data_IF_773878533647
#
_entry.id   IF_773878533647
#
_cell.length_a   1.000
_cell.length_b   1.000
_cell.length_c   1.000
_cell.angle_alpha   90.00
_cell.angle_beta   90.00
_cell.angle_gamma   90.00
#
_symmetry.space_group_name_H-M   'P 1'
#
loop_
_entity.id
_entity.type
_entity.pdbx_description
1 polymer ?
#
# COMPACT_ATOMS: atom_id res chain seq x y z
N UNK A 1 -10.91 -5.32 -2.57
CA UNK A 1 -9.66 -4.23 -2.76
C UNK A 1 -8.64 -5.11 -2.28
N UNK A 2 -7.24 -5.03 -3.55
CA UNK A 2 -6.26 -5.61 -3.12
C UNK A 2 -4.55 -3.93 -3.03
N UNK A 3 -4.20 -3.84 -2.00
CA UNK A 3 -3.11 -3.42 -1.98
C UNK A 3 -1.59 -3.93 -1.77
N UNK A 4 -0.55 -3.19 -2.84
CA UNK A 4 0.14 -3.74 -2.42
C UNK A 4 1.42 -2.39 -1.82
N UNK A 5 2.37 -3.33 -0.97
CA UNK A 5 2.95 -2.23 -0.30
C UNK A 5 4.43 -2.70 -0.18
N UNK A 6 5.28 -1.69 -0.07
CA UNK A 6 7.19 -2.50 -0.09
C UNK A 6 7.43 -3.08 0.91
N UNK A 7 7.80 -4.46 1.01
CA UNK A 7 8.63 -4.93 1.99
C UNK A 7 9.99 -4.87 3.06
N UNK A 8 10.37 -3.61 1.59
CA UNK A 8 11.93 -3.12 1.85
C UNK A 8 10.93 -1.89 2.13
N UNK A 9 11.34 -1.11 3.83
CA UNK A 9 10.98 0.54 3.76
C UNK A 9 11.58 1.27 3.63
N UNK A 10 10.92 1.97 2.60
CA UNK A 10 11.66 3.91 2.34
C UNK A 10 11.91 4.19 3.76
N UNK A 11 11.06 4.36 4.79
CA UNK A 11 11.23 4.81 6.17
C UNK A 11 10.70 3.81 7.27
N UNK A 12 11.33 3.21 8.20
CA UNK A 12 11.01 2.55 8.82
C UNK A 12 9.79 2.94 10.16
N UNK A 13 9.72 3.83 10.58
CA UNK A 13 8.42 4.32 11.29
C UNK A 13 7.32 4.66 10.39
N UNK A 14 7.08 5.06 8.87
CA UNK A 14 5.78 4.75 8.20
C UNK A 14 5.67 3.33 8.22
N UNK A 15 6.33 2.42 8.14
CA UNK A 15 6.26 1.06 7.51
C UNK A 15 5.44 0.51 8.70
N UNK A 16 5.84 0.72 10.05
CA UNK A 16 5.41 0.54 11.42
C UNK A 16 3.83 0.98 11.29
N UNK A 17 3.59 2.15 10.85
CA UNK A 17 2.09 2.67 10.57
C UNK A 17 1.25 1.93 9.63
N UNK A 18 1.69 1.54 8.32
CA UNK A 18 1.42 0.43 7.72
C UNK A 18 0.62 -0.89 8.17
N UNK A 19 1.67 -1.20 9.16
CA UNK A 19 1.52 -2.54 9.56
C UNK A 19 0.33 -2.25 10.54
N UNK A 20 0.56 -1.44 11.10
CA UNK A 20 -0.58 -1.26 12.37
C UNK A 20 -2.20 -1.40 11.73
N UNK A 21 -2.61 -0.73 10.84
CA UNK A 21 -3.50 -1.06 9.50
C UNK A 21 -3.78 -2.36 9.20
N UNK A 22 -3.27 -3.27 9.00
CA UNK A 22 -2.83 -4.64 8.77
C UNK A 22 -4.59 -5.14 9.08
N UNK A 23 -4.64 -5.48 10.47
CA UNK A 23 -5.33 -6.45 11.12
C UNK A 23 -6.83 -5.78 10.83
N UNK A 24 -7.08 -4.45 10.78
CA UNK A 24 -8.23 -3.88 10.67
C UNK A 24 -8.58 -4.25 9.41
N UNK A 25 -7.91 -3.66 8.48
CA UNK A 25 -8.17 -3.71 6.96
C UNK A 25 -8.67 -5.20 6.33
N UNK A 26 -7.65 -6.21 7.08
CA UNK A 26 -7.84 -7.70 6.69
C UNK A 26 -9.11 -8.35 7.25
N UNK A 27 -9.71 -7.70 8.17
CA UNK A 27 -11.43 -7.77 8.70
C UNK A 27 -11.73 -7.82 7.62
N UNK A 28 -11.75 -6.42 7.25
CA UNK A 28 -13.01 -5.65 6.24
C UNK A 28 -12.78 -6.49 5.27
N UNK A 29 -11.90 -7.30 5.18
CA UNK A 29 -11.59 -7.91 3.09
C UNK A 29 -10.61 -7.37 2.22
N UNK A 30 -9.71 -6.86 3.09
CA UNK A 30 -8.64 -5.71 2.22
C UNK A 30 -7.97 -6.91 2.16
N UNK A 31 -7.04 -7.41 1.01
CA UNK A 31 -5.97 -7.71 0.77
C UNK A 31 -4.51 -6.98 0.79
N UNK A 32 -3.53 -7.47 1.73
CA UNK A 32 -2.49 -7.19 1.37
C UNK A 32 -1.56 -8.06 0.93
N UNK A 33 -0.13 -7.08 -0.15
CA UNK A 33 0.84 -8.27 -0.45
C UNK A 33 1.59 -7.46 -0.07
N UNK A 34 3.10 -7.89 0.21
CA UNK A 34 4.13 -6.88 0.53
C UNK A 34 5.17 -7.95 -0.35
N UNK A 35 5.50 -6.36 -1.21
CA UNK A 35 6.32 -6.79 -2.60
C UNK A 35 8.15 -7.14 -2.31
N UNK A 36 8.54 -8.75 -2.11
CA UNK A 36 9.83 -8.98 -1.72
C UNK A 36 10.75 -9.18 -2.46
N UNK A 37 10.80 -9.02 -3.93
CA UNK A 37 12.10 -8.82 -4.74
C UNK A 37 12.79 -8.20 -4.78
N UNK A 38 12.38 -6.71 -4.44
CA UNK A 38 13.19 -5.31 -4.38
C UNK A 38 12.13 -4.14 -3.64
N UNK A 39 12.81 -3.10 -3.74
CA UNK A 39 12.20 -2.14 -3.32
C UNK A 39 11.28 -1.27 -4.72
N UNK A 40 10.16 -1.25 -4.33
CA UNK A 40 8.85 -0.61 -4.93
C UNK A 40 8.39 0.64 -4.60
N UNK A 41 7.92 1.61 -5.55
CA UNK A 41 8.02 2.85 -5.22
C UNK A 41 6.81 3.61 -6.22
N UNK A 42 6.31 2.92 -6.83
CA UNK A 42 5.01 2.96 -7.72
C UNK A 42 4.04 3.80 -6.94
N UNK A 43 2.88 4.40 -7.06
CA UNK A 43 1.78 4.76 -6.99
C UNK A 43 0.86 5.06 -7.72
N UNK A 44 0.08 3.94 -7.82
CA UNK A 44 -0.72 3.89 -8.96
C UNK A 44 -2.59 3.09 -8.17
N UNK A 45 -3.44 3.40 -8.85
CA UNK A 45 -4.42 3.17 -8.44
C UNK A 45 -5.64 2.74 -9.64
N UNK A 46 -5.76 1.15 -9.68
CA UNK A 46 -6.57 0.61 -10.57
C UNK A 46 -8.06 0.40 -10.41
N UNK A 47 -9.22 1.18 -10.89
CA UNK A 47 -10.32 0.81 -10.61
C UNK A 47 -11.04 0.34 -11.97
N UNK A 48 -12.34 -1.02 -11.83
CA UNK A 48 -12.40 -1.23 -12.44
C UNK A 48 -12.47 -1.56 -13.78
N UNK A 49 -11.01 -2.10 -14.37
CA UNK A 49 -10.30 -2.12 -15.67
C UNK A 49 -10.96 -0.69 -16.53
N UNK A 50 -11.12 0.19 -16.11
CA UNK A 50 -11.75 1.42 -16.77
C UNK A 50 -11.15 2.88 -16.32
N UNK A 51 -10.73 2.88 -14.82
CA UNK A 51 -9.53 3.95 -14.34
C UNK A 51 -8.16 3.67 -13.58
N UNK A 52 -7.50 4.79 -14.06
CA UNK A 52 -6.12 4.24 -13.47
C UNK A 52 -6.11 5.42 -13.14
N UNK A 53 -4.80 5.47 -12.19
CA UNK A 53 -3.66 6.41 -11.72
C UNK A 53 -2.42 6.28 -11.57
N UNK A 54 -1.28 6.75 -12.20
CA UNK A 54 -0.15 6.89 -11.77
C UNK A 54 0.52 8.36 -11.46
N UNK A 55 1.47 8.36 -10.77
CA UNK A 55 1.94 9.79 -10.60
C UNK A 55 2.64 9.40 -9.22
N UNK A 56 2.47 10.58 -8.21
CA UNK A 56 3.24 10.48 -7.22
C UNK A 56 2.72 10.56 -6.00
N UNK A 57 1.48 10.51 -6.20
CA UNK A 57 0.72 10.65 -4.67
C UNK A 57 0.85 9.19 -4.20
N UNK A 58 1.25 9.27 -2.51
CA UNK A 58 1.18 8.31 -1.57
C UNK A 58 0.03 8.36 -0.98
N UNK A 59 -0.48 7.25 -0.57
CA UNK A 59 -1.79 6.71 0.13
C UNK A 59 -1.46 7.55 1.76
N UNK A 60 -0.73 8.75 1.96
CA UNK A 60 -0.78 9.19 3.24
C UNK A 60 -1.31 10.47 3.19
N UNK A 61 -1.35 11.15 4.33
CA UNK A 61 -1.73 12.38 4.43
C UNK A 61 -1.00 13.65 4.00
N UNK A 62 0.06 13.69 4.05
CA UNK A 62 1.09 14.50 3.19
C UNK A 62 0.57 14.59 2.02
N UNK A 63 0.46 13.79 1.35
CA UNK A 63 0.49 13.76 -0.14
C UNK A 63 -1.02 13.98 -0.60
N UNK A 64 -2.05 13.54 0.73
CA UNK A 64 -3.32 14.22 0.28
C UNK A 64 -4.20 15.41 0.32
N UNK A 65 -2.84 16.29 1.50
CA UNK A 65 -3.53 17.54 2.07
C UNK A 65 -2.18 18.51 2.17
N UNK A 66 -1.02 18.20 2.10
CA UNK A 66 0.02 18.73 2.29
C UNK A 66 0.90 19.17 1.10
N UNK A 67 0.97 18.19 0.41
CA UNK A 67 2.35 18.43 -0.74
C UNK A 67 1.30 18.35 -2.25
N UNK A 68 1.89 19.32 -2.94
CA UNK A 68 1.93 19.43 -4.26
C UNK A 68 2.38 17.89 -5.14
N UNK A 69 1.52 17.57 -5.57
CA UNK A 69 1.54 15.85 -6.29
C UNK A 69 1.28 16.13 -7.49
N UNK A 70 2.02 15.14 -8.50
CA UNK A 70 1.48 15.74 -10.00
C UNK A 70 1.76 13.61 -10.28
N UNK A 71 0.30 13.66 -11.38
CA UNK A 71 0.02 12.23 -11.68
C UNK A 71 -1.41 12.33 -13.39
N UNK A 72 -1.09 11.54 -13.64
CA UNK A 72 -1.92 11.29 -14.69
C UNK A 72 -3.12 10.72 -14.78
N UNK A 73 -4.39 10.88 -15.09
CA UNK A 73 -6.06 10.30 -14.87
C UNK A 73 -6.02 9.42 -16.45
N UNK A 74 -6.30 7.94 -16.20
CA UNK A 74 -6.29 7.38 -17.29
C UNK A 74 -8.00 6.82 -17.42
N UNK A 75 -8.74 6.97 -18.28
CA UNK A 75 -9.80 6.70 -18.26
C UNK A 75 -10.52 5.97 -19.66
N UNK A 76 -10.70 4.57 -19.84
CA UNK A 76 -11.21 3.96 -21.13
C UNK A 76 -10.15 3.75 -21.93
N UNK A 77 -8.69 4.01 -21.63
CA UNK A 77 -7.58 3.36 -22.41
C UNK A 77 -7.34 2.27 -22.62
N UNK A 78 -6.35 1.72 -23.63
CA UNK A 78 -5.84 0.64 -23.47
C UNK A 78 -4.36 0.04 -22.54
N UNK A 79 -4.10 0.76 -21.91
CA UNK A 79 -2.94 0.81 -21.26
C UNK A 79 -3.56 0.62 -19.93
N UNK A 80 -4.85 0.71 -19.29
CA UNK A 80 -4.87 0.80 -18.17
C UNK A 80 -5.07 -1.03 -18.56
N UNK A 81 -5.46 -1.91 -19.14
CA UNK A 81 -4.75 -3.51 -19.23
C UNK A 81 -3.92 -3.77 -19.04
N UNK A 82 -2.83 -2.77 -19.49
CA UNK A 82 -1.25 -3.22 -19.53
C UNK A 82 -0.68 -2.86 -18.03
N UNK A 83 -0.81 -1.91 -17.25
CA UNK A 83 -1.26 -0.76 -15.95
C UNK A 83 -2.15 -2.81 -14.96
N UNK A 84 -2.87 -3.60 -15.52
CA UNK A 84 -3.32 -4.66 -14.37
C UNK A 84 -3.00 -5.93 -14.63
N UNK A 85 -2.34 -6.22 -15.73
CA UNK A 85 -1.47 -7.07 -15.71
C UNK A 85 0.21 -7.01 -15.30
N UNK A 86 0.90 -5.77 -15.23
CA UNK A 86 1.71 -5.21 -14.54
C UNK A 86 1.48 -5.77 -12.60
N UNK A 87 -0.27 -5.00 -12.04
CA UNK A 87 -0.36 -5.03 -11.13
C UNK A 87 -0.36 -6.87 -10.56
N UNK A 88 -0.93 -7.29 -11.39
CA UNK A 88 -1.13 -9.13 -11.33
C UNK A 88 0.33 -9.97 -11.05
N UNK A 89 0.85 -9.67 -11.70
CA UNK A 89 2.52 -10.25 -12.11
C UNK A 89 3.01 -9.64 -10.37
N UNK A 90 2.97 -8.53 -10.44
CA UNK A 90 3.63 -8.02 -8.79
C UNK A 90 2.95 -8.47 -7.79
N UNK A 91 1.87 -8.99 -7.52
CA UNK A 91 0.34 -9.41 -6.69
C UNK A 91 1.62 -11.02 -6.55
N UNK A 92 1.82 -11.36 -7.84
CA UNK A 92 2.39 -13.04 -7.99
C UNK A 92 3.83 -12.76 -7.36
N UNK A 93 4.43 -12.25 -7.51
CA UNK A 93 6.04 -12.01 -6.88
C UNK A 93 5.68 -11.49 -5.14
N UNK A 94 4.95 -11.34 -4.89
CA UNK A 94 4.76 -10.44 -3.31
C UNK A 94 4.10 -11.88 -1.97
N UNK A 95 4.59 -11.31 -0.83
CA UNK A 95 3.89 -12.02 -0.05
C UNK A 95 2.69 -11.72 0.37
N UNK A 96 1.35 -12.28 0.37
CA UNK A 96 0.12 -12.18 0.39
C UNK A 96 0.51 -12.20 2.47
N UNK A 97 0.05 -10.99 2.87
CA UNK A 97 -0.36 -10.59 4.27
C UNK A 97 -1.27 -11.12 4.91
N UNK A 98 -1.39 -12.38 5.68
CA UNK A 98 -2.62 -12.90 6.36
C UNK A 98 -2.71 -12.25 7.68
N UNK A 99 -4.03 -12.66 8.36
CA UNK A 99 -4.04 -12.50 9.77
C UNK A 99 -3.31 -13.21 11.21
N UNK A 100 -3.16 -14.73 10.15
CA UNK A 100 -1.87 -15.40 10.62
C UNK A 100 -0.60 -14.70 11.03
N UNK A 101 -0.12 -14.39 9.72
CA UNK A 101 1.02 -13.74 9.53
C UNK A 101 1.44 -12.53 10.36
N UNK A 102 0.21 -11.53 10.40
CA UNK A 102 0.46 -10.73 11.55
C UNK A 102 0.70 -10.90 13.31
N UNK A 103 -0.06 -11.99 13.24
CA UNK A 103 -0.46 -12.64 14.81
C UNK A 103 1.28 -13.26 14.49
N UNK A 104 1.78 -13.70 14.02
CA UNK A 104 3.18 -14.74 14.31
C UNK A 104 4.17 -13.64 13.99
N UNK A 105 4.05 -12.78 12.97
CA UNK A 105 5.74 -12.68 12.76
C UNK A 105 5.82 -10.83 12.89
N UNK A 106 4.25 -9.82 12.87
CA UNK A 106 4.86 -8.48 13.45
C UNK A 106 4.51 -8.75 14.57
N UNK A 107 3.94 -9.38 15.76
CA UNK A 107 3.75 -9.65 16.87
C UNK A 107 2.89 -8.20 17.59
N UNK A 108 2.89 -8.40 18.68
CA UNK A 108 2.01 -7.59 19.74
C UNK A 108 2.49 -5.89 19.59
N UNK A 109 4.12 -6.05 20.10
CA UNK A 109 4.77 -5.17 20.15
C UNK A 109 4.69 -3.79 19.35
N UNK A 110 4.77 -4.54 18.09
CA UNK A 110 5.06 -3.88 17.11
C UNK A 110 4.07 -3.11 16.49
N UNK A 111 3.13 -3.95 16.60
CA UNK A 111 1.92 -3.22 16.38
C UNK A 111 1.33 -2.34 17.22
N UNK A 112 1.65 -2.49 18.89
CA UNK A 112 1.20 -1.48 19.77
C UNK A 112 1.96 -0.28 18.85
N UNK A 113 3.56 0.19 18.95
CA UNK A 113 4.25 1.04 18.08
C UNK A 113 3.82 1.61 17.09
N UNK A 114 3.47 1.21 16.22
CA UNK A 114 2.54 1.10 14.93
C UNK A 114 1.02 2.41 15.38
N UNK A 115 0.20 1.66 16.65
CA UNK A 115 -0.36 3.03 17.15
C UNK A 115 -0.24 3.66 17.74
N UNK A 116 0.88 4.08 18.57
CA UNK A 116 1.35 4.90 19.19
C UNK A 116 1.67 6.16 17.88
N UNK A 117 2.12 5.80 16.84
CA UNK A 117 3.25 6.52 15.73
C UNK A 117 1.90 6.97 15.24
N UNK A 118 1.14 6.33 14.63
CA UNK A 118 -0.35 6.47 14.11
C UNK A 118 -1.26 7.91 14.32
N UNK A 119 -1.08 8.39 15.91
CA UNK A 119 -1.36 9.32 16.54
C UNK A 119 -0.51 10.53 15.76
N UNK A 120 0.85 10.61 14.85
CA UNK A 120 0.96 11.36 14.72
C UNK A 120 1.03 11.25 13.22
N UNK A 121 0.78 10.35 12.50
CA UNK A 121 0.06 9.82 11.11
C UNK A 121 0.07 11.22 10.19
N UNK A 122 -0.61 12.22 10.55
CA UNK A 122 -0.96 13.87 9.90
C UNK A 122 0.51 14.65 9.74
N UNK A 123 1.57 14.00 10.96
CA UNK A 123 3.06 14.98 10.60
C UNK A 123 3.76 14.40 9.05
N UNK A 124 3.44 13.01 8.47
CA UNK A 124 4.10 12.47 8.09
C UNK A 124 3.78 12.33 6.95
#
# INVERSE_FOLDING_TARGET
MRIIVPHIPDKKYVFRVTQSYYKSLLKDGIKFYEYTPGFIHSKMILSDDKLATVGTINFDYRSFYHNYECGVWLYNTDSILDIKEDFLNTIDESLEITLQYVEEKIGFFKLFIGEIIKVFAPLF
#
